data_IF_019986777617
#
_entry.id   IF_019986777617
#
_cell.length_a   1.000
_cell.length_b   1.000
_cell.length_c   1.000
_cell.angle_alpha   90.00
_cell.angle_beta   90.00
_cell.angle_gamma   90.00
#
_symmetry.space_group_name_H-M   'P 1'
#
loop_
_entity.id
_entity.type
_entity.pdbx_description
1 polymer ?
#
# COMPACT_ATOMS: atom_id res chain seq x y z
N UNK A 1 1.72 -20.70 8.31
CA UNK A 1 2.30 -19.51 7.82
C UNK A 1 2.15 -18.49 8.77
N UNK A 2 2.32 -17.40 8.92
CA UNK A 2 1.97 -16.03 8.92
C UNK A 2 0.61 -15.56 8.09
N UNK A 3 0.79 -15.60 7.22
CA UNK A 3 0.03 -15.48 5.82
C UNK A 3 -1.09 -16.42 6.02
N UNK A 4 -1.37 -17.35 6.25
CA UNK A 4 -2.39 -18.24 6.35
C UNK A 4 -3.47 -17.84 7.88
N UNK A 5 -2.69 -17.89 8.80
CA UNK A 5 -2.97 -17.39 10.03
C UNK A 5 -4.00 -15.98 10.15
N UNK A 6 -3.36 -14.77 9.23
CA UNK A 6 -4.08 -13.71 9.23
C UNK A 6 -5.37 -13.71 7.97
N UNK A 7 -5.14 -14.21 7.34
CA UNK A 7 -6.21 -14.57 6.31
C UNK A 7 -7.73 -15.69 6.90
N UNK A 8 -6.86 -16.64 7.94
CA UNK A 8 -7.96 -17.48 8.28
C UNK A 8 -8.92 -16.75 9.50
N UNK A 9 -7.89 -15.69 10.26
CA UNK A 9 -8.50 -14.56 11.25
C UNK A 9 -9.27 -13.90 10.74
N UNK A 10 -8.84 -13.13 9.59
CA UNK A 10 -9.71 -12.05 8.70
C UNK A 10 -10.95 -12.75 7.89
N UNK A 11 -10.86 -13.39 7.27
CA UNK A 11 -12.06 -14.62 7.01
C UNK A 11 -13.18 -14.71 7.92
N UNK A 12 -12.58 -15.33 9.38
CA UNK A 12 -13.48 -14.60 10.42
C UNK A 12 -14.11 -13.69 10.63
N UNK A 13 -13.48 -12.33 11.27
CA UNK A 13 -13.42 -11.27 11.06
C UNK A 13 -14.93 -10.55 10.59
N UNK A 14 -14.58 -10.85 8.98
CA UNK A 14 -15.65 -10.66 8.09
C UNK A 14 -17.02 -11.37 7.74
N UNK A 15 -16.69 -12.53 8.49
CA UNK A 15 -18.23 -13.33 8.66
C UNK A 15 -19.04 -12.24 9.73
N UNK A 16 -18.83 -11.99 10.32
CA UNK A 16 -19.41 -11.26 11.47
C UNK A 16 -20.28 -10.10 11.00
N UNK A 17 -19.09 -9.46 9.92
CA UNK A 17 -19.57 -7.89 9.25
C UNK A 17 -20.81 -8.45 8.08
N UNK A 18 -20.97 -9.71 7.83
CA UNK A 18 -21.81 -10.05 6.30
C UNK A 18 -23.61 -9.57 6.96
N UNK A 19 -24.05 -8.41 7.33
CA UNK A 19 -25.40 -8.43 7.28
C UNK A 19 -25.78 -7.22 6.17
N UNK A 20 -26.90 -7.79 5.85
CA UNK A 20 -27.61 -6.95 4.59
C UNK A 20 -27.90 -5.76 4.91
N UNK A 21 -28.00 -5.01 6.25
CA UNK A 21 -28.34 -3.66 6.92
C UNK A 21 -26.76 -3.66 6.76
N UNK A 22 -25.89 -3.90 7.29
CA UNK A 22 -24.33 -3.08 6.85
C UNK A 22 -23.77 -3.01 5.70
N UNK A 23 -23.98 -3.81 4.24
CA UNK A 23 -23.88 -3.10 3.24
C UNK A 23 -24.70 -2.38 2.91
N UNK A 24 -26.31 -2.20 3.05
CA UNK A 24 -26.91 -1.58 2.89
C UNK A 24 -26.30 0.29 3.49
N UNK A 25 -25.62 0.37 4.70
CA UNK A 25 -25.42 1.41 5.20
C UNK A 25 -24.03 2.20 4.74
N UNK A 26 -22.73 0.96 4.16
CA UNK A 26 -21.84 1.44 3.40
C UNK A 26 -22.23 1.57 2.21
N UNK A 27 -23.05 1.45 1.65
CA UNK A 27 -23.83 1.97 0.09
C UNK A 27 -23.94 3.70 0.44
N UNK A 28 -24.86 3.92 1.62
CA UNK A 28 -25.70 4.80 1.57
C UNK A 28 -24.11 5.70 2.17
N UNK A 29 -23.30 5.48 2.99
CA UNK A 29 -21.80 6.76 2.99
C UNK A 29 -21.32 6.42 1.80
N UNK A 30 -21.22 5.75 1.19
CA UNK A 30 -20.58 5.77 -0.56
C UNK A 30 -20.85 6.83 -1.43
N UNK A 31 -22.24 6.80 -1.19
CA UNK A 31 -23.11 7.68 -2.08
C UNK A 31 -22.95 9.54 -1.23
N UNK A 32 -22.68 9.83 -0.46
CA UNK A 32 -22.10 10.82 0.26
C UNK A 32 -20.37 10.99 0.30
N UNK A 33 -20.02 10.03 -0.05
CA UNK A 33 -17.94 10.55 -0.47
C UNK A 33 -18.00 11.15 -1.49
N UNK A 34 -17.29 12.20 -1.92
CA UNK A 34 -16.98 12.39 -3.37
C UNK A 34 -16.28 10.92 -4.11
N UNK A 35 -16.18 11.27 -5.14
CA UNK A 35 -15.10 9.97 -6.18
C UNK A 35 -13.63 9.34 -5.76
N UNK A 36 -13.02 8.99 -5.36
CA UNK A 36 -11.62 8.46 -5.38
C UNK A 36 -10.96 8.82 -6.59
N UNK A 37 -9.96 9.76 -5.74
CA UNK A 37 -8.68 10.00 -6.58
C UNK A 37 -7.95 9.30 -7.64
N UNK A 38 -7.58 9.30 -8.73
CA UNK A 38 -6.83 8.25 -9.14
C UNK A 38 -5.55 8.08 -9.06
N UNK A 39 -5.03 7.16 -7.82
CA UNK A 39 -3.93 7.27 -7.68
C UNK A 39 -3.08 6.73 -8.29
N UNK A 40 -3.50 5.93 -9.23
CA UNK A 40 -2.11 5.80 -10.12
C UNK A 40 -1.56 6.49 -10.97
N UNK A 41 -2.62 7.67 -11.08
CA UNK A 41 -2.26 8.96 -12.40
C UNK A 41 -1.28 10.33 -11.00
N UNK A 42 -2.13 9.93 -9.69
CA UNK A 42 -0.84 10.98 -8.76
C UNK A 42 0.42 10.00 -8.37
N UNK A 43 0.54 9.30 -8.93
CA UNK A 43 2.39 8.46 -8.80
C UNK A 43 3.45 8.68 -10.16
N UNK A 44 2.28 8.53 -11.24
CA UNK A 44 2.98 9.45 -12.35
C UNK A 44 3.31 10.30 -12.08
N UNK A 45 2.10 11.75 -12.17
CA UNK A 45 2.37 13.37 -11.89
C UNK A 45 3.38 13.49 -11.20
N UNK A 46 4.01 12.70 -10.03
CA UNK A 46 5.13 13.78 -9.08
C UNK A 46 6.58 12.44 -9.76
N UNK A 47 6.59 12.26 -11.00
CA UNK A 47 8.09 11.68 -11.57
C UNK A 47 9.08 12.78 -10.97
N UNK A 48 10.03 12.72 -9.98
CA UNK A 48 10.76 13.23 -9.93
C UNK A 48 11.59 12.83 -10.37
N UNK A 49 12.97 13.56 -11.07
CA UNK A 49 13.75 13.31 -12.18
C UNK A 49 15.27 12.31 -10.85
N UNK A 50 14.91 12.32 -9.59
CA UNK A 50 15.92 11.97 -8.77
C UNK A 50 15.72 10.63 -8.10
N UNK A 51 14.28 10.37 -7.91
CA UNK A 51 13.60 8.96 -7.66
C UNK A 51 12.73 8.38 -7.50
N UNK A 52 11.31 7.67 -7.92
CA UNK A 52 10.61 7.01 -7.41
C UNK A 52 9.27 7.72 -6.78
N UNK A 53 8.72 8.00 -7.33
CA UNK A 53 7.36 8.48 -5.95
C UNK A 53 7.38 7.61 -4.84
N UNK A 54 6.67 8.46 -3.62
CA UNK A 54 7.03 8.01 -2.62
C UNK A 54 5.48 7.39 -2.32
N UNK A 55 4.98 6.39 -1.38
CA UNK A 55 4.01 6.07 -1.40
C UNK A 55 4.12 5.80 0.30
N UNK A 56 3.86 6.60 1.35
CA UNK A 56 4.33 6.57 2.74
C UNK A 56 3.68 5.97 3.55
N UNK A 57 3.77 4.82 4.48
CA UNK A 57 3.19 3.81 4.81
C UNK A 57 2.85 4.42 6.37
N UNK A 58 1.52 4.63 6.85
CA UNK A 58 1.12 4.59 8.01
C UNK A 58 0.91 3.28 8.78
N UNK A 59 2.00 3.02 9.73
CA UNK A 59 1.79 1.34 10.43
C UNK A 59 2.06 2.06 11.79
N UNK A 60 0.97 1.52 12.62
CA UNK A 60 1.60 1.20 13.65
C UNK A 60 2.23 0.24 14.38
N UNK A 61 2.36 -0.82 14.39
CA UNK A 61 2.48 -2.21 14.85
C UNK A 61 2.61 -3.26 13.48
N UNK A 62 3.95 -4.15 13.41
CA UNK A 62 3.63 -5.31 12.53
C UNK A 62 3.64 -6.80 13.20
N UNK A 63 3.34 -8.05 12.92
CA UNK A 63 3.78 -8.92 13.01
C UNK A 63 5.14 -9.81 13.77
N UNK A 64 6.09 -8.78 12.80
CA UNK A 64 7.18 -9.35 13.33
C UNK A 64 7.96 -7.75 14.25
N UNK A 65 7.51 -7.43 14.64
CA UNK A 65 8.14 -6.50 15.02
C UNK A 65 7.70 -6.00 16.53
N UNK A 66 6.33 -6.12 16.25
CA UNK A 66 5.24 -5.32 17.16
C UNK A 66 5.37 -4.14 17.36
N UNK A 67 5.06 -3.57 17.94
CA UNK A 67 4.87 -1.83 17.53
C UNK A 67 6.10 -1.56 17.41
N UNK A 68 6.02 -0.32 16.33
CA UNK A 68 7.23 0.18 15.60
C UNK A 68 8.35 0.90 16.22
N UNK A 69 7.50 1.76 17.26
CA UNK A 69 7.63 2.97 18.23
C UNK A 69 6.94 2.80 19.32
N UNK A 70 7.97 2.38 20.86
CA UNK A 70 7.25 2.54 22.04
C UNK A 70 5.93 3.25 22.38
N UNK A 71 6.70 4.53 22.01
CA UNK A 71 5.81 5.73 22.48
C UNK A 71 3.96 5.31 21.74
N UNK A 72 4.19 5.08 20.83
CA UNK A 72 2.87 4.21 20.01
C UNK A 72 2.09 3.49 20.60
N UNK A 73 2.31 2.79 21.58
CA UNK A 73 1.39 2.52 23.00
C UNK A 73 0.43 3.13 23.30
N UNK A 74 0.52 3.80 23.63
CA UNK A 74 0.11 5.76 24.35
C UNK A 74 -0.40 6.90 22.99
N UNK A 75 0.46 6.89 22.22
CA UNK A 75 0.36 8.46 21.52
C UNK A 75 0.27 8.19 19.96
N UNK A 76 -0.09 7.24 19.53
CA UNK A 76 -0.13 6.76 17.79
C UNK A 76 -1.44 7.76 17.83
N UNK A 77 -0.63 8.56 16.86
CA UNK A 77 -1.25 9.80 16.03
C UNK A 77 -1.23 9.59 14.07
N UNK A 78 -2.50 8.65 13.51
CA UNK A 78 -2.19 8.55 11.98
C UNK A 78 -1.74 9.79 11.97
N UNK A 79 -3.03 10.68 11.72
CA UNK A 79 -3.20 12.10 11.26
C UNK A 79 -2.21 12.67 11.07
N UNK A 80 -1.20 13.18 12.38
CA UNK A 80 -0.11 13.36 12.41
C UNK A 80 1.33 12.85 11.65
N UNK A 81 1.68 11.64 11.80
CA UNK A 81 1.88 10.91 10.54
C UNK A 81 1.78 11.31 9.08
N UNK A 82 0.85 11.34 8.88
CA UNK A 82 0.57 11.54 7.10
C UNK A 82 0.45 13.04 6.72
N UNK A 83 0.71 13.92 7.64
CA UNK A 83 0.43 14.97 7.82
C UNK A 83 2.22 15.80 7.50
N UNK A 84 3.04 15.14 8.26
CA UNK A 84 4.43 15.40 7.51
C UNK A 84 4.99 14.40 6.99
N UNK A 85 4.13 13.65 6.15
CA UNK A 85 4.21 12.77 4.98
C UNK A 85 4.13 13.78 3.83
N UNK A 86 3.20 14.25 3.67
CA UNK A 86 2.56 15.33 2.81
C UNK A 86 3.45 16.13 2.59
N UNK A 87 3.87 17.21 4.12
CA UNK A 87 4.58 18.13 3.85
C UNK A 87 6.32 18.03 3.29
N UNK A 88 6.38 16.38 3.96
CA UNK A 88 7.83 16.00 3.32
C UNK A 88 7.90 15.69 1.79
N UNK A 89 6.22 15.52 0.75
CA UNK A 89 6.15 15.36 -0.03
C UNK A 89 6.06 13.68 -0.69
N UNK A 90 5.26 13.60 -0.09
CA UNK A 90 4.45 11.95 -0.31
C UNK A 90 3.51 12.17 -1.27
N UNK A 91 3.90 11.17 -2.52
CA UNK A 91 2.91 11.21 -3.36
C UNK A 91 1.40 10.64 -3.26
N UNK A 92 1.77 9.64 -2.25
CA UNK A 92 -0.05 9.36 -1.56
C UNK A 92 0.85 8.52 -0.31
N UNK A 93 -0.13 8.06 0.23
CA UNK A 93 0.02 7.74 1.68
C UNK A 93 -1.01 6.28 1.71
N UNK A 94 -0.20 5.04 2.26
CA UNK A 94 -0.72 4.19 2.55
C UNK A 94 -0.89 3.52 4.36
N UNK A 95 -2.44 3.54 4.75
CA UNK A 95 -2.51 3.01 5.45
C UNK A 95 -3.03 1.93 5.93
N UNK A 96 -2.48 1.26 7.04
CA UNK A 96 -2.93 -0.20 7.69
C UNK A 96 -4.01 0.09 8.80
N UNK A 97 -5.29 -0.98 7.88
CA UNK A 97 -6.29 -0.86 8.38
C UNK A 97 -6.69 -2.06 9.34
N UNK A 98 -5.78 -3.55 9.12
CA UNK A 98 -5.59 -4.41 10.06
C UNK A 98 -5.63 -3.88 12.11
N UNK A 99 -6.44 -4.27 12.31
CA UNK A 99 -6.68 -4.05 14.31
C UNK A 99 -5.64 -5.29 14.81
N UNK A 100 -5.64 -6.71 14.10
CA UNK A 100 -5.49 -7.39 15.34
C UNK A 100 -3.67 -8.01 14.89
N UNK A 101 -3.03 -7.40 13.65
CA UNK A 101 -2.18 -8.17 13.19
C UNK A 101 -1.21 -6.54 13.57
N UNK A 102 -1.48 -5.04 13.00
CA UNK A 102 -0.89 -4.31 12.62
C UNK A 102 -1.40 -3.03 13.33
N UNK A 103 -2.78 -3.02 13.94
CA UNK A 103 -3.07 -2.29 15.32
C UNK A 103 -4.00 -1.18 14.41
N UNK A 104 -3.94 -1.18 13.15
CA UNK A 104 -4.99 -0.39 12.65
C UNK A 104 -6.22 -0.32 12.76
N UNK A 105 -6.58 1.02 11.94
CA UNK A 105 -8.42 0.99 12.13
C UNK A 105 -8.49 1.34 10.51
N UNK A 106 -9.99 1.73 10.08
CA UNK A 106 -10.51 2.28 8.96
C UNK A 106 -10.93 3.80 9.30
N UNK A 107 -11.00 3.85 10.96
CA UNK A 107 -11.08 5.47 11.17
C UNK A 107 -10.14 6.21 10.88
N UNK A 108 -8.72 5.13 11.35
CA UNK A 108 -7.70 5.74 10.99
C UNK A 108 -7.60 6.50 8.90
N UNK A 109 -7.78 5.45 8.79
CA UNK A 109 -7.86 6.04 7.16
C UNK A 109 -8.83 6.74 7.08
N UNK A 110 -9.56 6.74 7.82
CA UNK A 110 -11.06 8.11 7.32
C UNK A 110 -10.31 9.71 7.90
N UNK A 111 -9.82 9.37 9.05
CA UNK A 111 -8.79 10.30 9.58
C UNK A 111 -7.98 11.11 8.33
N UNK A 112 -7.01 10.44 7.83
CA UNK A 112 -5.98 10.59 6.99
C UNK A 112 -6.48 11.04 5.76
N UNK A 113 -7.62 10.16 4.63
CA UNK A 113 -8.23 10.41 4.28
C UNK A 113 -8.56 12.28 4.07
N UNK A 114 -9.60 12.74 4.75
CA UNK A 114 -10.41 13.66 5.30
C UNK A 114 -9.53 14.99 5.73
N UNK A 115 -7.91 14.79 5.76
CA UNK A 115 -7.61 15.69 6.23
C UNK A 115 -5.84 15.83 5.42
N UNK A 116 -5.36 14.69 4.99
CA UNK A 116 -4.08 15.20 4.35
C UNK A 116 -4.51 15.82 3.03
N UNK A 117 -5.10 15.66 2.07
CA UNK A 117 -5.73 15.67 0.61
C UNK A 117 -4.34 14.95 0.10
N UNK A 118 -4.04 13.66 0.05
CA UNK A 118 -3.28 13.12 -0.54
C UNK A 118 -3.90 11.60 -1.00
N UNK A 119 -4.00 10.53 -2.04
CA UNK A 119 -4.42 9.52 -2.37
C UNK A 119 -4.34 8.87 -1.68
N UNK A 120 -4.99 7.74 -1.04
CA UNK A 120 -5.08 7.25 0.09
C UNK A 120 -5.32 5.73 -0.37
N UNK A 121 -4.22 5.12 -0.31
CA UNK A 121 -4.05 3.04 -0.35
C UNK A 121 -4.72 2.62 1.09
N UNK A 122 -6.09 2.09 1.26
CA UNK A 122 -6.46 1.17 2.10
C UNK A 122 -5.47 -0.20 2.32
N UNK A 123 -4.38 -0.29 2.86
CA UNK A 123 -3.73 -1.35 3.37
C UNK A 123 -4.30 -2.53 3.99
N UNK A 124 -4.91 -3.33 3.55
CA UNK A 124 -5.75 -4.58 4.35
C UNK A 124 -5.85 -5.81 3.71
N UNK A 125 -6.22 -7.13 4.50
CA UNK A 125 -6.23 -8.50 3.33
C UNK A 125 -7.42 -8.22 3.02
N UNK A 126 -7.45 -8.53 1.86
CA UNK A 126 -9.10 -8.37 1.21
C UNK A 126 -9.24 -9.94 0.50
N UNK A 127 -10.15 -10.19 1.38
CA UNK A 127 -10.91 -11.75 1.32
C UNK A 127 -12.71 -11.85 1.11
N UNK A 128 -12.82 -10.59 1.52
CA UNK A 128 -14.54 -10.64 1.57
C UNK A 128 -15.01 -9.15 0.64
N UNK A 129 -16.38 -9.25 -0.56
CA UNK A 129 -16.37 -8.31 -1.04
C UNK A 129 -16.98 -7.03 -0.21
N UNK A 130 -17.27 -7.10 0.82
CA UNK A 130 -17.66 -6.02 1.81
C UNK A 130 -16.51 -5.34 2.27
N UNK A 131 -15.13 -5.70 2.36
CA UNK A 131 -14.09 -4.72 2.70
C UNK A 131 -13.81 -4.17 1.40
N UNK A 132 -14.21 -4.01 -0.04
CA UNK A 132 -14.06 -2.86 -0.76
C UNK A 132 -15.30 -2.09 -0.75
N UNK A 133 -16.30 -2.40 -0.01
CA UNK A 133 -17.19 -1.43 -0.11
C UNK A 133 -17.25 -0.39 1.79
N UNK A 134 -16.34 -1.04 2.89
CA UNK A 134 -15.90 -0.31 3.54
C UNK A 134 -14.54 0.31 3.30
N UNK A 135 -13.69 -0.11 2.62
CA UNK A 135 -12.44 0.97 1.96
C UNK A 135 -13.23 2.06 1.02
N UNK A 136 -14.07 2.10 0.57
CA UNK A 136 -15.03 2.87 -0.28
C UNK A 136 -15.83 3.78 0.72
N UNK A 137 -16.10 3.75 1.43
CA UNK A 137 -16.90 4.41 2.50
C UNK A 137 -16.08 5.23 3.47
N UNK A 138 -14.84 4.76 3.66
CA UNK A 138 -14.08 4.93 4.08
C UNK A 138 -13.19 6.31 4.06
N UNK A 139 -13.06 6.38 2.52
CA UNK A 139 -12.60 7.28 1.38
C UNK A 139 -11.22 6.88 0.99
N UNK A 140 -10.56 5.54 1.06
CA UNK A 140 -9.64 4.76 -0.08
C UNK A 140 -10.20 5.36 -1.24
N UNK A 141 -9.10 5.66 -1.89
CA UNK A 141 -8.76 5.88 -3.56
C UNK A 141 -8.17 4.54 -4.43
N UNK A 142 -7.33 3.76 -3.59
CA UNK A 142 -7.06 2.35 -3.78
C UNK A 142 -6.74 1.38 -2.70
N UNK A 143 -7.12 -0.07 -3.05
CA UNK A 143 -7.36 -0.82 -2.25
C UNK A 143 -5.79 -2.17 -2.63
N UNK A 144 -5.56 -2.59 -2.10
CA UNK A 144 -4.40 -4.11 -1.91
C UNK A 144 -4.85 -5.03 -2.35
N UNK A 145 -4.59 -5.98 -3.65
CA UNK A 145 -4.61 -7.02 -4.04
C UNK A 145 -3.60 -8.12 -3.88
N UNK A 146 -3.39 -9.09 -2.97
CA UNK A 146 -2.12 -10.05 -2.21
C UNK A 146 -2.43 -11.38 -3.42
N UNK A 147 -1.37 -11.36 -4.65
CA UNK A 147 -2.14 -12.63 -5.35
C UNK A 147 -1.71 -13.66 -4.58
N UNK A 148 -0.41 -14.10 -3.26
CA UNK A 148 -0.89 -15.22 -2.79
C UNK A 148 -1.82 -15.65 -1.79
N UNK A 149 -2.63 -14.62 -1.67
CA UNK A 149 -3.73 -14.80 -0.72
C UNK A 149 -4.97 -15.29 -1.15
N UNK A 150 -4.99 -15.33 -2.47
CA UNK A 150 -6.32 -15.17 -3.14
C UNK A 150 -6.30 -16.06 -4.61
N UNK A 151 -7.34 -17.08 -4.58
CA UNK A 151 -7.77 -17.46 -5.55
C UNK A 151 -7.96 -16.94 -7.19
N UNK A 152 -7.75 -17.80 -7.85
CA UNK A 152 -8.07 -16.97 -9.28
C UNK A 152 -9.47 -16.33 -9.58
N UNK A 153 -10.42 -17.05 -9.11
CA UNK A 153 -11.95 -16.18 -9.28
C UNK A 153 -11.25 -15.35 -8.56
N UNK A 154 -11.60 -15.18 -7.31
CA UNK A 154 -11.65 -14.17 -6.10
C UNK A 154 -10.59 -13.26 -6.76
N UNK A 155 -9.40 -13.42 -7.30
CA UNK A 155 -8.55 -12.58 -7.48
C UNK A 155 -9.40 -11.61 -8.94
N UNK A 156 -9.64 -12.20 -9.70
CA UNK A 156 -10.37 -11.36 -11.11
C UNK A 156 -12.25 -10.75 -10.13
N UNK A 157 -12.60 -11.76 -9.67
CA UNK A 157 -13.62 -11.26 -8.87
C UNK A 157 -13.83 -9.72 -8.34
N UNK A 158 -12.29 -9.40 -7.48
CA UNK A 158 -12.39 -8.80 -6.44
C UNK A 158 -11.70 -7.47 -7.22
N UNK A 159 -11.05 -7.80 -8.26
CA UNK A 159 -10.28 -6.58 -9.03
C UNK A 159 -11.67 -5.85 -9.77
N UNK A 160 -12.18 -6.59 -10.34
CA UNK A 160 -13.63 -6.03 -11.16
C UNK A 160 -14.34 -5.15 -9.87
N UNK A 161 -14.80 -5.78 -8.93
CA UNK A 161 -15.38 -5.05 -8.14
C UNK A 161 -14.79 -3.69 -7.61
N UNK A 162 -13.33 -3.85 -7.27
CA UNK A 162 -12.79 -2.42 -7.10
C UNK A 162 -13.07 -1.47 -8.09
N UNK A 163 -13.29 -2.11 -9.04
CA UNK A 163 -13.23 -0.78 -10.46
C UNK A 163 -14.71 -0.85 -10.58
N UNK A 164 -15.48 -1.16 -10.01
CA UNK A 164 -17.67 -0.97 -9.91
C UNK A 164 -17.08 0.13 -9.19
N UNK A 165 -16.80 0.07 -7.90
CA UNK A 165 -16.18 1.37 -6.70
C UNK A 165 -15.52 2.31 -7.27
N UNK A 166 -14.97 2.31 -8.30
CA UNK A 166 -13.65 3.26 -9.01
C UNK A 166 -12.69 3.29 -7.86
N UNK A 167 -12.28 2.18 -7.35
CA UNK A 167 -10.41 1.97 -6.34
C UNK A 167 -9.91 1.77 -7.49
N UNK A 168 -8.61 2.52 -7.83
CA UNK A 168 -7.23 2.05 -8.05
C UNK A 168 -6.70 0.65 -7.15
N UNK A 169 -6.24 -0.07 -7.92
CA UNK A 169 -5.88 -1.84 -7.69
C UNK A 169 -4.62 -1.37 -7.21
N UNK A 170 -3.79 -1.52 -5.98
CA UNK A 170 -2.19 -2.17 -6.57
C UNK A 170 -2.33 -3.86 -5.64
N UNK A 171 -2.06 -4.10 -6.99
CA UNK A 171 -1.83 -6.09 -7.19
C UNK A 171 -0.47 -6.71 -6.58
N UNK A 172 -0.07 -6.99 -5.71
CA UNK A 172 1.21 -7.16 -4.60
C UNK A 172 1.41 -8.91 -5.25
N UNK A 173 3.12 -8.90 -5.58
CA UNK A 173 3.44 -9.66 -6.24
C UNK A 173 4.97 -10.27 -5.53
N UNK A 174 5.00 -11.39 -5.11
CA UNK A 174 6.59 -11.41 -4.34
C UNK A 174 7.48 -12.49 -5.36
N UNK A 175 7.09 -13.49 -6.40
CA UNK A 175 7.66 -14.21 -7.32
C UNK A 175 7.71 -14.14 -8.54
N UNK A 176 7.85 -14.84 -9.80
CA UNK A 176 7.58 -14.72 -10.88
C UNK A 176 6.48 -15.58 -11.46
N UNK A 177 6.31 -16.63 -10.54
CA UNK A 177 4.87 -17.45 -10.65
C UNK A 177 3.70 -16.42 -10.23
N UNK A 178 3.67 -15.48 -9.16
CA UNK A 178 2.41 -14.74 -8.98
C UNK A 178 2.66 -13.69 -10.24
N UNK A 179 3.50 -13.04 -10.21
CA UNK A 179 3.60 -11.74 -11.27
C UNK A 179 3.07 -12.55 -12.88
N UNK A 180 3.33 -13.73 -13.25
CA UNK A 180 2.82 -14.71 -14.51
C UNK A 180 1.12 -14.53 -14.39
N UNK A 181 1.05 -14.83 -13.06
CA UNK A 181 -0.96 -15.10 -12.72
C UNK A 181 -1.65 -13.40 -13.15
N UNK A 182 -0.85 -12.64 -12.54
CA UNK A 182 -1.44 -11.20 -12.70
C UNK A 182 -1.26 -10.65 -14.41
N UNK A 183 -0.07 -11.21 -15.62
CA UNK A 183 -0.12 -10.78 -16.06
C UNK A 183 -1.16 -11.48 -17.32
N UNK A 184 -1.09 -12.90 -16.57
CA UNK A 184 -2.57 -13.69 -17.68
C UNK A 184 -3.70 -13.39 -16.59
N UNK A 185 -4.14 -13.47 -16.19
CA UNK A 185 -5.77 -13.29 -15.07
C UNK A 185 -5.97 -11.58 -15.25
N UNK A 186 -5.51 -11.18 -15.36
CA UNK A 186 -5.80 -9.55 -14.68
C UNK A 186 -4.68 -8.77 -15.74
N UNK A 187 -4.58 -8.71 -17.07
CA UNK A 187 -3.72 -7.64 -18.04
C UNK A 187 -4.47 -6.59 -17.67
N UNK A 188 -5.26 -5.94 -17.50
CA UNK A 188 -5.61 -4.69 -17.34
C UNK A 188 -5.12 -3.89 -16.12
N UNK A 189 -4.40 -4.93 -15.03
CA UNK A 189 -4.33 -4.41 -13.89
C UNK A 189 -3.07 -3.21 -14.28
N UNK A 190 -3.38 -2.03 -14.14
CA UNK A 190 -2.23 -1.15 -14.39
C UNK A 190 -1.13 -0.62 -13.28
N UNK A 191 -1.12 -0.78 -12.09
CA UNK A 191 -0.24 -0.85 -10.98
C UNK A 191 -0.02 -2.00 -10.09
N UNK A 192 1.11 -2.81 -10.35
CA UNK A 192 1.30 -4.10 -10.20
C UNK A 192 2.77 -3.80 -8.27
N UNK A 193 2.29 -4.35 -7.78
CA UNK A 193 3.83 -4.17 -6.38
C UNK A 193 4.25 -5.48 -6.28
N UNK A 194 5.83 -5.19 -5.92
CA UNK A 194 6.64 -6.03 -6.28
C UNK A 194 7.11 -6.06 -4.78
N UNK A 195 6.87 -7.36 -3.87
CA UNK A 195 6.93 -7.40 -2.16
C UNK A 195 8.43 -7.60 -2.08
N UNK A 196 9.15 -7.38 -1.79
CA UNK A 196 10.66 -8.13 -1.14
C UNK A 196 10.35 -8.99 -0.04
N UNK A 197 9.62 -8.86 0.68
CA UNK A 197 9.71 -9.36 1.71
C UNK A 197 9.20 -10.46 1.69
N UNK A 198 10.18 -11.80 2.05
CA UNK A 198 9.84 -13.07 1.86
C UNK A 198 8.37 -13.18 3.38
N UNK A 199 6.96 -13.74 2.58
CA UNK A 199 5.48 -13.98 3.74
C UNK A 199 6.24 -15.08 4.67
N UNK A 200 7.05 -15.66 4.56
CA UNK A 200 7.37 -16.90 5.34
C UNK A 200 8.56 -16.98 6.12
N UNK A 201 9.39 -16.40 5.60
CA UNK A 201 10.98 -15.97 6.18
C UNK A 201 10.99 -14.48 7.10
N UNK A 202 10.55 -13.60 6.39
CA UNK A 202 9.83 -12.24 6.48
C UNK A 202 11.53 -11.22 6.13
N UNK A 203 12.35 -12.51 5.95
CA UNK A 203 13.46 -11.59 4.77
C UNK A 203 13.15 -10.75 3.82
N UNK A 204 13.99 -10.07 3.67
CA UNK A 204 13.92 -8.89 2.34
C UNK A 204 14.89 -9.00 1.58
N UNK A 205 15.05 -8.91 0.65
CA UNK A 205 15.69 -8.66 -1.03
C UNK A 205 15.21 -8.10 -1.87
N UNK A 206 15.82 -6.54 -1.82
CA UNK A 206 15.80 -6.01 -3.20
C UNK A 206 15.80 -6.58 -4.71
N UNK A 207 16.74 -7.67 -4.73
CA UNK A 207 16.95 -8.35 -6.12
C UNK A 207 15.89 -8.57 -6.70
N UNK A 208 14.98 -9.13 -5.81
CA UNK A 208 13.45 -9.45 -6.46
C UNK A 208 12.87 -8.60 -6.79
N UNK A 209 12.70 -7.52 -6.74
CA UNK A 209 12.42 -6.17 -8.01
C UNK A 209 13.02 -6.08 -8.79
N UNK A 210 14.10 -6.28 -8.46
CA UNK A 210 15.38 -5.72 -9.80
C UNK A 210 15.25 -7.04 -10.84
N UNK A 211 14.71 -8.49 -10.66
CA UNK A 211 14.28 -9.54 -11.30
C UNK A 211 13.15 -9.00 -11.90
N UNK A 212 11.71 -9.05 -11.36
CA UNK A 212 10.43 -9.35 -11.76
C UNK A 212 10.38 -7.99 -12.58
N UNK A 213 10.57 -6.54 -12.50
CA UNK A 213 10.74 -5.34 -13.10
C UNK A 213 11.02 -5.74 -14.91
N UNK A 214 12.12 -6.30 -15.26
CA UNK A 214 12.06 -6.59 -16.57
C UNK A 214 11.16 -7.78 -17.39
N UNK A 215 10.18 -8.28 -16.20
CA UNK A 215 9.53 -9.32 -17.22
C UNK A 215 7.60 -8.06 -17.38
N UNK A 216 7.72 -7.13 -16.47
CA UNK A 216 6.50 -6.50 -16.70
C UNK A 216 6.11 -5.42 -17.98
N UNK A 217 5.52 -5.86 -18.50
CA UNK A 217 4.96 -4.98 -19.82
C UNK A 217 5.01 -3.67 -19.29
N UNK A 218 5.66 -2.46 -20.77
CA UNK A 218 5.34 -1.39 -20.69
C UNK A 218 4.21 -1.02 -20.67
N UNK A 219 3.70 0.58 -20.08
CA UNK A 219 2.24 1.06 -19.63
C UNK A 219 1.87 0.28 -18.19
N UNK A 220 2.73 0.36 -17.60
CA UNK A 220 2.23 -0.61 -15.97
C UNK A 220 3.18 0.50 -14.79
N UNK A 221 2.26 0.96 -13.84
CA UNK A 221 3.08 1.52 -12.56
C UNK A 221 3.55 0.40 -12.15
N UNK A 222 5.25 0.29 -11.56
CA UNK A 222 5.62 -0.66 -11.12
C UNK A 222 5.89 -0.17 -9.66
N UNK A 223 5.33 -0.74 -8.19
CA UNK A 223 5.95 -0.48 -6.85
C UNK A 223 6.49 -1.26 -6.60
N UNK A 224 7.68 -0.81 -5.88
CA UNK A 224 8.78 -1.48 -4.75
C UNK A 224 8.56 -1.59 -3.77
N UNK A 225 7.86 -2.86 -3.04
CA UNK A 225 7.65 -2.85 -1.86
C UNK A 225 8.53 -3.27 -0.89
N UNK A 226 8.41 -2.68 0.79
CA UNK A 226 9.52 -3.53 1.90
C UNK A 226 11.02 -3.47 1.37
N UNK A 227 11.96 -3.37 2.48
CA UNK A 227 13.43 -3.78 2.35
C UNK A 227 14.19 -2.11 2.13
N UNK A 228 13.39 -1.16 1.76
CA UNK A 228 14.24 0.40 1.13
C UNK A 228 14.17 1.09 2.64
N UNK A 229 15.50 1.37 3.03
CA UNK A 229 15.68 2.10 4.30
C UNK A 229 17.05 2.65 3.85
N UNK A 230 17.76 2.93 2.74
CA UNK A 230 18.47 4.24 2.55
C UNK A 230 18.75 4.38 1.19
N UNK A 231 18.93 5.54 0.71
CA UNK A 231 19.27 6.49 -0.34
C UNK A 231 19.62 5.66 -1.86
N UNK A 232 20.70 4.58 -1.41
CA UNK A 232 21.12 3.73 -2.24
C UNK A 232 20.44 2.72 -2.71
N UNK A 233 19.35 2.43 -2.03
CA UNK A 233 18.05 1.41 -2.34
C UNK A 233 17.30 2.20 -2.85
N UNK A 234 17.12 3.42 -3.19
CA UNK A 234 15.76 3.77 -4.16
C UNK A 234 16.74 4.34 -5.51
N UNK A 235 18.02 4.86 -5.17
CA UNK A 235 18.63 4.97 -6.11
C UNK A 235 19.17 3.69 -7.82
N UNK A 236 18.78 2.13 -6.81
CA UNK A 236 18.92 0.86 -7.28
C UNK A 236 17.02 0.60 -8.08
N UNK A 237 16.58 0.86 -7.19
CA UNK A 237 15.32 1.09 -7.57
C UNK A 237 14.89 1.61 -8.76
N UNK A 238 15.33 2.87 -8.87
CA UNK A 238 15.42 3.76 -9.89
C UNK A 238 15.84 3.58 -11.20
N UNK A 239 17.03 2.95 -11.20
CA UNK A 239 18.00 2.20 -12.18
C UNK A 239 17.26 0.82 -12.61
N UNK A 240 16.51 0.02 -11.94
CA UNK A 240 15.53 -0.98 -12.23
C UNK A 240 14.34 -0.44 -13.06
N UNK A 241 13.90 0.57 -13.23
CA UNK A 241 12.88 0.87 -13.89
C UNK A 241 11.55 0.76 -12.78
N UNK A 242 11.58 1.30 -11.60
CA UNK A 242 10.49 1.55 -10.82
C UNK A 242 10.02 2.98 -11.09
N UNK A 243 8.41 2.57 -10.20
CA UNK A 243 7.87 3.88 -11.05
C UNK A 243 7.25 4.47 -9.40
N UNK A 244 7.20 3.44 -8.40
CA UNK A 244 7.07 4.27 -7.20
C UNK A 244 7.48 3.28 -6.24
N UNK A 245 7.94 3.48 -5.15
CA UNK A 245 8.15 3.18 -3.72
C UNK A 245 7.17 3.19 -2.62
N UNK A 246 6.50 2.40 -2.02
CA UNK A 246 5.73 2.03 -0.28
C UNK A 246 7.21 1.58 0.71
N UNK A 247 7.06 2.77 1.33
CA UNK A 247 8.06 2.73 2.29
C UNK A 247 7.17 3.08 3.32
N UNK A 248 7.17 2.57 4.65
CA UNK A 248 6.90 2.66 6.05
C UNK A 248 8.01 2.47 6.99
N UNK A 249 8.47 0.84 7.76
CA UNK A 249 8.84 0.96 8.79
C UNK A 249 10.28 1.42 8.83
N UNK A 250 10.79 1.95 7.75
CA UNK A 250 12.39 3.10 7.99
C UNK A 250 11.73 4.42 8.53
N UNK A 251 10.44 4.95 7.66
CA UNK A 251 10.01 6.17 8.02
C UNK A 251 9.77 6.30 9.57
N UNK A 252 8.97 5.57 10.05
CA UNK A 252 8.30 5.16 11.46
C UNK A 252 9.21 5.49 12.38
N UNK A 253 10.17 4.60 11.80
CA UNK A 253 11.48 4.29 13.03
C UNK A 253 12.58 5.21 13.35
N UNK A 254 12.48 6.10 12.08
CA UNK A 254 13.35 7.26 12.08
C UNK A 254 12.96 8.43 13.32
N UNK A 255 14.28 8.83 14.02
CA UNK A 255 13.59 9.57 14.93
C UNK A 255 12.81 10.88 14.44
N UNK A 256 12.97 11.56 13.09
CA UNK A 256 12.50 12.64 12.34
C UNK A 256 12.31 12.19 10.77
N UNK A 257 10.75 12.30 10.79
CA UNK A 257 10.34 11.50 9.17
C UNK A 257 10.73 12.60 8.23
N UNK A 258 10.91 13.87 8.57
CA UNK A 258 10.94 14.88 7.40
C UNK A 258 12.74 14.29 7.39
N UNK A 259 13.25 14.21 7.90
CA UNK A 259 15.10 14.00 7.34
C UNK A 259 15.19 13.10 6.91
N UNK A 260 14.20 11.87 7.19
CA UNK A 260 14.51 11.00 6.56
C UNK A 260 13.92 10.24 5.21
N UNK A 261 12.99 11.04 5.07
CA UNK A 261 12.32 11.17 3.60
C UNK A 261 13.09 11.89 2.88
N UNK A 262 13.71 13.21 3.01
CA UNK A 262 14.35 13.91 2.68
C UNK A 262 16.02 13.03 2.20
N UNK A 263 16.52 12.05 2.94
CA UNK A 263 17.59 11.35 2.86
C UNK A 263 16.89 10.32 1.62
N UNK A 264 15.80 9.90 1.84
CA UNK A 264 15.61 8.82 0.73
C UNK A 264 15.32 9.36 -0.51
N UNK A 265 14.50 10.52 -0.68
CA UNK A 265 14.13 11.30 -2.12
C UNK A 265 15.47 12.39 -3.08
N UNK A 266 15.99 12.53 -1.50
CA UNK A 266 17.25 13.92 -2.20
C UNK A 266 18.12 13.31 -3.37
N UNK A 267 18.16 14.07 -4.51
CA UNK A 267 19.40 13.60 -5.60
C UNK A 267 20.72 13.65 -4.86
N UNK A 268 21.55 12.79 -5.53
CA UNK A 268 22.89 13.52 -5.72
C UNK A 268 22.99 14.90 -5.98
N UNK A 269 23.53 15.57 -4.50
CA UNK A 269 24.07 16.91 -5.52
C UNK A 269 24.88 16.48 -6.19
N UNK A 270 24.91 16.70 -7.27
CA UNK A 270 26.25 16.36 -8.78
C UNK A 270 27.29 17.48 -7.98
N UNK A 271 28.17 17.08 -7.58
CA UNK A 271 29.42 18.07 -6.90
C UNK A 271 30.12 18.37 -8.21
N UNK A 272 29.36 19.93 -8.57
CA UNK A 272 29.85 20.23 -9.81
C UNK A 272 31.51 21.00 -8.96
N UNK A 273 32.40 20.34 -8.67
CA UNK A 273 33.49 20.77 -8.68
C UNK A 273 33.90 21.81 -9.52
#
# INVERSE_FOLDING_TARGET
MILERILEHKRAEVRHKQSRGYLAELKSKIRDRLPPVEFTVALEATKRPSSPSLIAEVKKASPSLGLLRPEFEQQFDPLKIAEAYRDHGASAVSVLTDKDFFQGSLDDLRAVKDKVGLPVLNKEFMVDEIQFYEARAYGADAVLLIVAALERRQLIDFFALARELALDVLVETHHERELDKVLEWLPEAQLIGINNRDLKTFSTDLAVTSRLVKRIPSGKVIVSESGIQKRDDVQRLKEAGVHAMLVGESLIRAGDIGAKMKELMSGQQENAG
#
